data_IF_820289150597
#
_entry.id   IF_820289150597
#
_cell.length_a   1.000
_cell.length_b   1.000
_cell.length_c   1.000
_cell.angle_alpha   90.00
_cell.angle_beta   90.00
_cell.angle_gamma   90.00
#
_symmetry.space_group_name_H-M   'P 1'
#
loop_
_entity.id
_entity.type
_entity.pdbx_description
1 polymer ?
#
# COMPACT_ATOMS: atom_id res chain seq x y z
N UNK A 1 16.33 -1.38 -20.32
CA UNK A 1 15.65 -0.58 -19.89
C UNK A 1 14.77 -1.73 -18.99
N UNK A 2 14.59 -1.56 -17.45
CA UNK A 2 14.27 -2.20 -16.51
C UNK A 2 12.80 -2.44 -16.48
N UNK A 3 11.73 -4.03 -16.43
CA UNK A 3 10.88 -4.30 -17.05
C UNK A 3 9.70 -3.82 -15.77
N UNK A 4 8.21 -2.54 -16.14
CA UNK A 4 8.01 -2.52 -14.86
C UNK A 4 7.79 -3.66 -13.87
N UNK A 5 7.30 -3.54 -12.28
CA UNK A 5 7.03 -4.72 -12.18
C UNK A 5 5.99 -4.85 -11.37
N UNK A 6 5.48 -4.15 -11.63
CA UNK A 6 3.29 -3.81 -11.83
C UNK A 6 3.24 -3.39 -13.41
N UNK A 7 2.70 -4.21 -14.16
CA UNK A 7 2.37 -4.13 -15.42
C UNK A 7 0.71 -4.06 -15.86
N UNK A 8 0.09 -3.91 -17.05
CA UNK A 8 -1.23 -4.08 -16.84
C UNK A 8 -1.95 -5.58 -16.64
N UNK A 9 -0.96 -5.98 -16.54
CA UNK A 9 -1.33 -8.25 -17.04
C UNK A 9 -0.71 -8.35 -15.79
N UNK A 10 -0.39 -7.32 -14.66
CA UNK A 10 0.43 -8.09 -13.27
C UNK A 10 -0.25 -8.94 -12.91
N UNK A 11 0.30 -9.91 -12.49
CA UNK A 11 -0.40 -11.70 -12.12
C UNK A 11 -1.65 -12.20 -13.37
N UNK A 12 -1.43 -11.80 -14.65
CA UNK A 12 -1.88 -12.55 -15.52
C UNK A 12 -1.76 -13.36 -16.17
N UNK A 13 -1.90 -14.55 -15.88
CA UNK A 13 -0.71 -15.73 -16.74
C UNK A 13 -2.01 -15.80 -18.27
N UNK A 14 -1.52 -15.67 -19.29
CA UNK A 14 -2.29 -16.14 -20.71
C UNK A 14 -3.43 -15.51 -21.13
N UNK A 15 -3.87 -15.65 -22.34
CA UNK A 15 -5.16 -14.63 -22.78
C UNK A 15 -6.57 -14.28 -21.64
N UNK A 16 -6.60 -15.91 -21.63
CA UNK A 16 -7.69 -16.01 -20.33
C UNK A 16 -8.31 -15.11 -19.28
N UNK A 17 -7.10 -14.98 -18.77
CA UNK A 17 -6.84 -14.36 -17.48
C UNK A 17 -6.93 -12.73 -17.50
N UNK A 18 -6.63 -12.54 -18.80
CA UNK A 18 -6.01 -11.53 -19.38
C UNK A 18 -7.76 -10.73 -19.83
N UNK A 19 -8.53 -11.09 -20.62
CA UNK A 19 -9.89 -10.76 -21.12
C UNK A 19 -10.89 -10.91 -20.09
N UNK A 20 -10.55 -11.98 -18.82
CA UNK A 20 -11.94 -12.30 -17.82
C UNK A 20 -11.32 -10.84 -17.10
N UNK A 21 -10.42 -10.50 -16.78
CA UNK A 21 -10.15 -9.26 -15.90
C UNK A 21 -10.10 -8.15 -16.57
N UNK A 22 -9.88 -7.65 -17.81
CA UNK A 22 -9.52 -6.43 -18.19
C UNK A 22 -10.72 -6.40 -18.96
N UNK A 23 -11.58 -6.89 -19.61
CA UNK A 23 -13.32 -7.07 -19.91
C UNK A 23 -14.44 -7.27 -19.40
N UNK A 24 -14.02 -7.55 -18.61
CA UNK A 24 -15.18 -7.79 -17.52
C UNK A 24 -14.82 -7.16 -15.77
N UNK A 25 -13.82 -8.13 -15.05
CA UNK A 25 -13.89 -7.85 -13.61
C UNK A 25 -13.64 -6.47 -13.37
N UNK A 26 -12.16 -5.77 -14.25
CA UNK A 26 -11.57 -4.39 -13.89
C UNK A 26 -12.56 -3.46 -14.05
N UNK A 27 -14.10 -3.62 -14.64
CA UNK A 27 -15.25 -2.45 -14.61
C UNK A 27 -16.00 -2.53 -13.17
N UNK A 28 -16.26 -3.51 -12.60
CA UNK A 28 -16.95 -3.79 -11.75
C UNK A 28 -16.60 -3.10 -10.25
N UNK A 29 -17.73 -2.47 -9.77
CA UNK A 29 -17.71 -1.68 -8.24
C UNK A 29 -17.32 -2.76 -7.70
N UNK A 30 -16.43 -1.79 -6.60
CA UNK A 30 -16.27 -2.47 -5.45
C UNK A 30 -17.40 -2.56 -4.25
N UNK A 31 -18.06 -3.41 -4.03
CA UNK A 31 -18.28 -3.44 -2.51
C UNK A 31 -17.64 -4.35 -1.52
N UNK A 32 -17.53 -3.35 -0.64
CA UNK A 32 -16.50 -3.18 0.68
C UNK A 32 -17.64 -3.95 1.79
N UNK A 33 -18.14 -5.01 1.73
CA UNK A 33 -19.17 -5.16 3.07
C UNK A 33 -18.61 -5.48 4.28
N UNK A 34 -16.74 -5.33 4.62
CA UNK A 34 -16.65 -5.38 5.69
C UNK A 34 -15.55 -4.80 5.58
N UNK A 35 -15.24 -3.31 6.27
CA UNK A 35 -14.22 -2.79 6.69
C UNK A 35 -13.79 -2.63 7.63
N UNK A 36 -12.68 -1.89 8.06
CA UNK A 36 -12.71 -1.00 9.62
C UNK A 36 -12.54 0.30 9.51
N UNK A 37 -12.77 0.75 8.07
CA UNK A 37 -12.42 2.45 7.91
C UNK A 37 -13.35 3.44 8.89
N UNK A 38 -12.58 4.17 9.31
CA UNK A 38 -13.54 5.31 10.63
C UNK A 38 -14.57 5.70 9.74
N UNK A 39 -15.77 5.70 10.50
CA UNK A 39 -17.05 6.51 9.61
C UNK A 39 -17.01 7.71 9.89
N UNK A 40 -16.45 8.73 10.82
CA UNK A 40 -16.20 9.94 11.31
C UNK A 40 -15.20 10.27 10.15
N UNK A 41 -13.95 9.83 10.06
CA UNK A 41 -13.10 10.66 9.03
C UNK A 41 -13.69 10.45 7.22
N UNK A 42 -14.58 9.87 6.90
CA UNK A 42 -15.77 10.13 6.19
C UNK A 42 -16.61 10.60 6.23
N UNK A 43 -17.29 10.92 6.90
CA UNK A 43 -18.13 11.84 7.11
C UNK A 43 -17.40 13.17 7.26
N UNK A 44 -16.09 13.66 7.65
CA UNK A 44 -15.84 14.78 7.75
C UNK A 44 -14.66 14.94 6.54
N UNK A 45 -14.56 14.31 5.48
CA UNK A 45 -14.53 14.15 4.19
C UNK A 45 -12.37 14.81 4.43
N UNK A 46 -11.97 13.26 5.58
CA UNK A 46 -10.60 13.95 5.89
C UNK A 46 -9.54 14.20 4.92
N UNK A 47 -8.83 14.98 5.01
CA UNK A 47 -7.45 15.56 4.32
C UNK A 47 -6.53 15.51 5.47
N UNK A 48 -5.46 14.44 4.47
CA UNK A 48 -4.46 13.88 4.74
C UNK A 48 -3.43 15.01 4.67
N UNK A 49 -2.31 15.22 5.62
CA UNK A 49 -1.35 16.39 5.59
C UNK A 49 -0.18 15.82 4.51
N UNK A 50 0.06 14.23 4.65
CA UNK A 50 1.22 14.09 3.77
C UNK A 50 0.77 12.40 3.82
N UNK A 51 2.15 11.98 2.92
CA UNK A 51 1.81 10.44 2.35
C UNK A 51 2.37 9.29 3.98
N UNK A 52 2.54 9.67 4.89
CA UNK A 52 2.91 9.00 5.71
C UNK A 52 1.58 9.13 7.21
N UNK A 53 0.77 9.50 7.11
CA UNK A 53 -0.62 9.80 7.97
C UNK A 53 -1.14 8.85 7.18
N UNK A 54 -1.18 9.00 5.86
CA UNK A 54 -2.20 8.31 4.70
C UNK A 54 -1.67 6.81 4.75
N UNK A 55 -0.55 6.56 5.06
CA UNK A 55 -0.02 4.90 4.56
C UNK A 55 0.57 4.54 6.00
N UNK A 56 1.26 5.29 7.30
CA UNK A 56 1.92 4.37 7.96
C UNK A 56 0.85 4.43 9.39
N UNK A 57 -0.32 5.19 9.56
CA UNK A 57 -1.17 5.56 10.68
C UNK A 57 -1.95 3.84 10.97
N UNK A 58 -1.73 3.25 9.64
CA UNK A 58 -2.41 1.81 10.03
C UNK A 58 -1.57 0.75 9.00
N UNK A 59 -2.47 -0.62 8.49
CA UNK A 59 -3.00 -1.75 9.18
C UNK A 59 -2.11 -2.69 9.73
N UNK A 60 -1.17 -1.85 10.53
CA UNK A 60 -0.09 -2.56 11.37
C UNK A 60 0.81 -3.60 10.57
N UNK A 61 0.74 -4.17 9.35
CA UNK A 61 1.67 -4.94 8.73
C UNK A 61 2.86 -4.08 8.28
N UNK A 62 3.19 -2.97 8.02
CA UNK A 62 4.01 -2.31 7.46
C UNK A 62 4.92 -2.03 9.07
N UNK A 63 4.47 -1.49 10.22
CA UNK A 63 4.76 -1.96 11.80
C UNK A 63 5.80 -3.00 11.81
N UNK A 64 4.86 -4.09 11.49
CA UNK A 64 5.54 -5.59 11.63
C UNK A 64 6.97 -5.69 10.71
N UNK A 65 7.13 -5.69 9.22
CA UNK A 65 7.51 -5.50 8.84
C UNK A 65 9.24 -4.57 9.09
N UNK A 66 9.10 -3.14 9.54
CA UNK A 66 9.34 -2.48 10.15
C UNK A 66 10.22 -3.00 11.36
N UNK A 67 9.98 -3.51 12.24
CA UNK A 67 10.37 -4.33 13.41
C UNK A 67 10.77 -5.59 13.39
N UNK A 68 10.52 -6.45 12.22
CA UNK A 68 11.45 -7.41 11.96
C UNK A 68 12.39 -7.57 10.77
N UNK A 69 12.38 -5.93 10.62
CA UNK A 69 13.87 -5.41 9.99
C UNK A 69 15.07 -4.75 10.75
N UNK A 70 14.55 -4.88 11.97
CA UNK A 70 15.03 -4.14 13.32
C UNK A 70 14.83 -2.67 13.00
N UNK A 71 13.87 -1.77 13.04
CA UNK A 71 13.98 -0.27 13.06
C UNK A 71 13.25 -0.34 14.40
N UNK A 72 14.16 0.99 14.72
CA UNK A 72 13.80 0.88 16.77
C UNK A 72 12.32 1.70 16.31
N UNK A 73 11.77 1.24 17.26
CA UNK A 73 10.08 1.34 17.37
C UNK A 73 9.93 3.26 17.73
N UNK A 74 10.86 3.81 18.02
CA UNK A 74 10.86 5.14 17.82
C UNK A 74 9.91 5.48 16.59
N UNK A 75 10.49 4.77 15.49
CA UNK A 75 10.22 5.20 14.12
C UNK A 75 9.25 4.45 13.40
N UNK A 76 8.58 3.96 14.64
CA UNK A 76 7.80 3.07 14.37
C UNK A 76 5.78 3.88 14.86
N UNK A 77 5.91 3.48 15.79
CA UNK A 77 4.62 3.90 16.84
C UNK A 77 5.52 5.25 17.75
N UNK A 78 6.43 5.37 17.55
CA UNK A 78 6.92 6.66 18.31
C UNK A 78 6.88 8.10 18.47
N UNK A 79 7.44 8.70 18.48
CA UNK A 79 7.56 10.52 18.31
C UNK A 79 8.10 11.05 17.43
N UNK A 80 8.81 10.14 16.69
CA UNK A 80 9.62 10.80 15.40
C UNK A 80 8.65 11.31 14.71
N UNK A 81 9.07 12.03 13.46
CA UNK A 81 8.22 13.36 12.52
C UNK A 81 7.96 12.06 11.85
N UNK A 82 6.87 12.38 11.00
CA UNK A 82 6.30 11.83 9.82
C UNK A 82 7.06 11.60 8.81
N UNK A 83 7.90 12.46 8.59
CA UNK A 83 9.04 12.50 7.48
C UNK A 83 10.51 10.84 7.64
N UNK A 84 10.89 11.24 8.85
CA UNK A 84 11.66 10.32 9.65
C UNK A 84 10.86 9.11 9.68
N UNK A 85 9.50 8.40 9.87
CA UNK A 85 9.07 7.50 9.87
C UNK A 85 8.94 6.76 8.24
N UNK A 86 8.52 7.67 7.39
CA UNK A 86 8.14 7.19 6.03
C UNK A 86 9.71 6.79 5.37
N UNK A 87 10.72 7.68 5.99
CA UNK A 87 12.07 7.31 5.49
C UNK A 87 12.83 6.02 5.99
N UNK A 88 12.27 5.86 6.91
CA UNK A 88 12.47 4.55 7.33
C UNK A 88 11.57 2.90 6.89
N UNK A 89 10.50 3.53 6.81
CA UNK A 89 9.35 2.69 6.08
C UNK A 89 10.20 2.56 4.57
N UNK A 90 10.83 3.79 3.59
CA UNK A 90 11.11 3.36 2.13
C UNK A 90 12.40 2.59 2.05
N UNK A 91 13.20 2.51 3.46
CA UNK A 91 14.68 2.25 3.31
C UNK A 91 14.06 0.49 4.00
N UNK A 92 12.84 -0.09 4.30
CA UNK A 92 12.68 -1.08 4.74
C UNK A 92 11.74 -1.90 3.65
N UNK A 93 11.34 -1.25 2.34
CA UNK A 93 10.65 -1.80 1.15
C UNK A 93 11.62 -2.67 0.05
N UNK A 94 12.81 -2.50 0.27
CA UNK A 94 13.51 -3.27 -0.44
C UNK A 94 13.61 -4.90 0.32
N UNK A 95 13.72 -5.13 0.99
CA UNK A 95 13.76 -6.14 2.16
C UNK A 95 12.45 -7.03 2.28
N UNK A 96 11.28 -6.12 1.73
CA UNK A 96 10.13 -7.12 1.64
C UNK A 96 9.82 -7.66 0.39
N UNK A 97 10.93 -7.83 -0.22
CA UNK A 97 10.99 -9.36 -1.64
C UNK A 97 10.04 -9.97 -1.07
N UNK A 98 9.00 -10.86 -1.68
CA UNK A 98 8.55 -11.98 -1.47
C UNK A 98 6.93 -11.88 -0.61
N UNK A 99 7.20 -10.82 0.12
CA UNK A 99 5.88 -10.39 1.03
C UNK A 99 5.03 -9.53 0.31
N UNK A 100 3.99 -9.59 0.35
CA UNK A 100 2.93 -9.04 -0.25
C UNK A 100 2.88 -7.21 -0.30
N UNK A 101 3.48 -6.43 0.59
CA UNK A 101 3.63 -5.65 1.01
C UNK A 101 4.67 -4.89 0.03
N UNK A 102 5.97 -5.30 -0.62
CA UNK A 102 6.22 -5.40 -2.05
C UNK A 102 5.00 -4.92 -3.04
N UNK A 103 3.89 -5.70 -3.22
CA UNK A 103 3.21 -5.38 -4.63
C UNK A 103 2.20 -4.16 -4.07
N UNK A 104 1.55 -3.87 -2.84
CA UNK A 104 0.55 -3.20 -2.38
C UNK A 104 1.76 -1.82 -2.57
N UNK A 105 2.83 -1.43 -1.68
CA UNK A 105 3.47 -0.38 -1.99
C UNK A 105 3.83 0.18 -3.41
N UNK A 106 3.94 -0.59 -4.09
CA UNK A 106 3.70 -0.50 -5.90
C UNK A 106 2.26 0.14 -6.99
N UNK A 107 1.54 -0.84 -5.87
CA UNK A 107 0.26 -0.93 -6.54
C UNK A 107 -0.53 0.46 -6.15
N UNK A 108 -0.45 0.64 -4.65
CA UNK A 108 -0.55 1.99 -4.31
C UNK A 108 -0.28 3.56 -4.52
N UNK A 109 1.10 2.58 -5.03
CA UNK A 109 1.54 4.38 -5.77
C UNK A 109 0.90 4.33 -6.97
N UNK A 110 0.97 3.30 -7.95
CA UNK A 110 0.59 3.38 -9.67
C UNK A 110 -0.74 3.88 -9.12
N UNK A 111 -1.43 3.92 -8.13
CA UNK A 111 -3.22 3.96 -8.34
C UNK A 111 -3.79 4.30 -6.90
N UNK A 112 -3.91 5.20 -5.73
CA UNK A 112 -4.51 6.55 -6.86
C UNK A 112 -2.82 8.18 -7.29
N UNK A 113 -2.19 7.76 -7.65
CA UNK A 113 -0.98 8.82 -7.19
C UNK A 113 -0.62 8.91 -8.95
N UNK A 114 -0.63 7.49 -9.49
CA UNK A 114 -0.35 8.06 -11.33
C UNK A 114 1.09 7.33 -11.17
#
# INVERSE_FOLDING_TARGET
MARPLITDDFLLAGRTARTLYHEHAAKMPIYDYHCHLPADQIAQDRRFHNLTQLWLEGDHYKWRAMRTHGIDEHYITGKADDRQKFRQWAATVPYCLGNPLYHWTALELRNPFG
#
